data_IF_103312347588
#
_entry.id   IF_103312347588
#
_cell.length_a   1.000
_cell.length_b   1.000
_cell.length_c   1.000
_cell.angle_alpha   90.00
_cell.angle_beta   90.00
_cell.angle_gamma   90.00
#
_symmetry.space_group_name_H-M   'P 1'
#
loop_
_entity.id
_entity.type
_entity.pdbx_description
1 polymer ?
#
# COMPACT_ATOMS: atom_id res chain seq x y z
N UNK A 1 -6.53 -41.84 -28.46
CA UNK A 1 -6.27 -41.06 -27.05
C UNK A 1 -4.51 -40.69 -26.90
N UNK A 2 -4.33 -39.68 -27.24
CA UNK A 2 -2.65 -38.85 -26.95
C UNK A 2 -2.49 -38.89 -25.38
N UNK A 3 -1.52 -39.24 -25.09
CA UNK A 3 -0.79 -38.86 -24.18
C UNK A 3 -0.61 -37.44 -23.64
N UNK A 4 -0.96 -36.94 -23.00
CA UNK A 4 -1.19 -35.07 -22.83
C UNK A 4 0.70 -35.04 -22.07
N UNK A 5 1.58 -34.26 -22.74
CA UNK A 5 2.53 -34.54 -22.08
C UNK A 5 2.85 -33.87 -20.66
N UNK A 6 3.46 -34.77 -20.06
CA UNK A 6 3.20 -34.28 -18.34
C UNK A 6 3.77 -33.17 -18.46
N UNK A 7 4.69 -32.72 -18.86
CA UNK A 7 5.71 -31.41 -18.36
C UNK A 7 4.75 -30.10 -18.78
N UNK A 8 3.57 -30.13 -19.35
CA UNK A 8 2.95 -28.55 -20.12
C UNK A 8 1.83 -28.31 -18.92
N UNK A 9 0.97 -29.03 -17.82
CA UNK A 9 0.06 -28.81 -16.73
C UNK A 9 1.17 -28.14 -15.83
N UNK A 10 1.17 -27.33 -15.05
CA UNK A 10 1.12 -27.71 -13.92
C UNK A 10 0.25 -27.03 -13.33
N UNK A 11 -0.41 -27.73 -12.39
CA UNK A 11 -1.50 -27.71 -11.77
C UNK A 11 -1.44 -26.86 -10.27
N UNK A 12 -0.71 -26.85 -9.25
CA UNK A 12 0.26 -25.80 -8.68
C UNK A 12 0.35 -24.62 -8.73
N UNK A 13 0.15 -24.24 -10.24
CA UNK A 13 0.58 -22.85 -10.36
C UNK A 13 -1.03 -22.19 -10.66
N UNK A 14 -1.20 -21.39 -9.98
CA UNK A 14 -2.85 -20.86 -10.16
C UNK A 14 -2.25 -19.05 -10.22
N UNK A 15 -2.89 -18.44 -11.06
CA UNK A 15 -3.22 -17.07 -11.13
C UNK A 15 -4.39 -16.93 -10.78
N UNK A 16 -4.66 -15.83 -9.48
CA UNK A 16 -5.78 -14.88 -9.09
C UNK A 16 -5.81 -14.31 -10.25
N UNK A 17 -7.38 -14.00 -11.02
CA UNK A 17 -7.51 -12.14 -11.18
C UNK A 17 -9.02 -12.34 -11.34
N UNK A 18 -9.32 -11.08 -11.22
CA UNK A 18 -10.90 -10.01 -11.63
C UNK A 18 -10.88 -9.65 -12.85
N UNK A 19 -12.45 -10.56 -13.29
CA UNK A 19 -13.02 -9.53 -14.39
C UNK A 19 -13.86 -7.71 -14.17
N UNK A 20 -13.00 -7.10 -13.71
CA UNK A 20 -13.96 -5.85 -12.99
C UNK A 20 -15.35 -5.98 -14.09
N UNK A 21 -16.26 -5.23 -13.25
CA UNK A 21 -17.43 -5.16 -14.15
C UNK A 21 -17.70 -3.49 -14.17
N UNK A 22 -17.92 -3.81 -15.78
CA UNK A 22 -18.29 -1.64 -16.30
C UNK A 22 -18.80 -1.13 -14.86
N UNK A 23 -17.99 -0.21 -14.66
CA UNK A 23 -18.40 0.72 -13.72
C UNK A 23 -17.90 2.42 -13.92
N UNK A 24 -18.85 3.42 -13.96
CA UNK A 24 -18.19 4.84 -14.04
C UNK A 24 -17.47 4.90 -12.74
N UNK A 25 -17.84 4.63 -12.13
CA UNK A 25 -17.09 4.84 -10.67
C UNK A 25 -15.71 4.57 -10.25
N UNK A 26 -15.89 3.28 -10.88
CA UNK A 26 -14.04 2.31 -10.59
C UNK A 26 -13.54 3.86 -11.77
N UNK A 27 -13.49 3.92 -12.81
CA UNK A 27 -12.94 4.20 -14.21
C UNK A 27 -12.68 6.29 -13.72
N UNK A 28 -13.89 6.98 -12.93
CA UNK A 28 -13.50 7.76 -12.74
C UNK A 28 -12.50 8.12 -11.64
N UNK A 29 -12.42 6.93 -10.65
CA UNK A 29 -11.34 6.79 -9.57
C UNK A 29 -9.88 6.66 -10.36
N UNK A 30 -10.03 5.99 -11.02
CA UNK A 30 -9.24 5.26 -11.51
C UNK A 30 -7.93 6.16 -12.47
N UNK A 31 -8.82 6.91 -12.89
CA UNK A 31 -8.48 8.05 -14.10
C UNK A 31 -8.04 8.70 -13.37
N UNK A 32 -8.56 9.38 -12.11
CA UNK A 32 -8.41 10.70 -11.14
C UNK A 32 -6.78 10.56 -10.51
N UNK A 33 -6.29 9.03 -10.09
CA UNK A 33 -5.24 8.82 -9.73
C UNK A 33 -4.28 8.72 -11.01
N UNK A 34 -4.22 8.10 -12.01
CA UNK A 34 -3.56 7.84 -13.01
C UNK A 34 -3.37 9.17 -13.71
N UNK A 35 -4.09 10.98 -13.75
CA UNK A 35 -3.58 11.92 -13.26
C UNK A 35 -2.70 12.84 -12.56
N UNK A 36 -3.23 12.31 -11.37
CA UNK A 36 -1.91 12.57 -9.91
C UNK A 36 -0.73 11.89 -10.32
N UNK A 37 -0.34 10.53 -10.34
CA UNK A 37 0.72 10.12 -10.63
C UNK A 37 1.54 10.82 -11.93
N UNK A 38 0.92 11.28 -12.87
CA UNK A 38 1.68 11.59 -14.14
C UNK A 38 2.08 13.45 -13.97
N UNK A 39 1.62 14.04 -12.28
CA UNK A 39 1.67 15.37 -12.34
C UNK A 39 3.41 15.55 -11.98
N UNK A 40 3.94 17.11 -12.56
CA UNK A 40 5.27 17.10 -12.37
C UNK A 40 5.44 16.82 -10.97
N UNK A 41 6.44 17.12 -10.44
CA UNK A 41 7.38 16.92 -9.12
C UNK A 41 7.39 18.02 -8.70
N UNK A 42 6.38 18.66 -7.35
CA UNK A 42 6.02 19.51 -6.79
C UNK A 42 6.43 19.45 -4.92
N UNK A 43 7.31 19.82 -4.73
CA UNK A 43 7.99 20.06 -3.19
C UNK A 43 6.94 21.03 -2.15
N UNK A 44 5.69 21.54 -2.75
CA UNK A 44 4.93 22.33 -2.16
C UNK A 44 3.48 21.11 -1.93
N UNK A 45 3.03 20.59 -2.86
CA UNK A 45 2.21 19.69 -3.46
C UNK A 45 2.59 18.01 -3.51
N UNK A 46 3.32 17.73 -2.78
CA UNK A 46 4.18 16.36 -2.40
C UNK A 46 3.18 15.59 -2.82
N UNK A 47 3.12 14.26 -3.82
CA UNK A 47 2.20 13.30 -3.76
C UNK A 47 2.63 12.04 -2.95
N UNK A 48 1.87 12.01 -1.85
CA UNK A 48 1.82 10.63 -0.99
C UNK A 48 0.94 9.47 -0.47
N UNK A 49 1.50 8.13 -0.72
CA UNK A 49 0.56 7.27 -0.71
C UNK A 49 0.34 6.78 0.48
N UNK A 50 -0.24 6.54 1.01
CA UNK A 50 -0.61 5.81 2.41
C UNK A 50 -1.75 4.37 2.49
N UNK A 51 -1.22 3.61 3.11
CA UNK A 51 -1.62 2.36 2.92
C UNK A 51 -0.97 1.43 4.04
N UNK A 52 -2.02 0.38 4.98
CA UNK A 52 -1.06 -0.42 6.25
C UNK A 52 -1.39 -1.98 5.66
N UNK A 53 -0.37 -3.43 6.22
CA UNK A 53 -0.77 -4.12 5.84
C UNK A 53 -0.31 -4.63 7.76
N UNK A 54 -0.88 -5.76 8.06
CA UNK A 54 -1.03 -6.41 9.18
C UNK A 54 0.21 -7.73 9.32
N UNK A 55 0.98 -7.73 10.01
CA UNK A 55 1.95 -9.03 10.48
C UNK A 55 1.50 -9.80 11.29
N UNK A 56 1.15 -10.83 11.61
CA UNK A 56 1.29 -11.91 12.54
C UNK A 56 2.64 -12.03 13.17
N UNK A 57 2.52 -11.96 14.03
CA UNK A 57 3.90 -12.54 15.37
C UNK A 57 3.82 -13.83 15.23
N UNK A 58 4.96 -14.46 14.55
CA UNK A 58 5.53 -15.73 14.95
C UNK A 58 6.91 -16.21 16.04
N UNK A 59 6.81 -16.71 16.75
CA UNK A 59 8.04 -17.19 17.49
C UNK A 59 8.24 -18.79 17.08
N UNK A 60 9.16 -19.39 17.49
CA UNK A 60 10.18 -20.54 17.40
C UNK A 60 10.68 -21.27 18.32
N UNK A 61 9.77 -21.98 19.40
CA UNK A 61 9.78 -22.27 20.66
C UNK A 61 11.44 -22.91 20.95
N UNK A 62 12.13 -23.62 20.15
CA UNK A 62 13.24 -24.51 20.25
C UNK A 62 13.64 -23.46 19.56
N UNK A 63 13.83 -22.27 18.80
CA UNK A 63 15.03 -21.99 18.39
C UNK A 63 15.11 -22.11 17.08
N UNK A 64 16.38 -21.94 16.38
CA UNK A 64 16.79 -22.05 15.04
C UNK A 64 18.34 -22.73 15.14
N UNK A 65 18.56 -23.55 14.55
CA UNK A 65 19.84 -24.18 14.27
C UNK A 65 20.86 -23.49 13.10
N UNK A 66 21.89 -22.48 13.59
CA UNK A 66 22.52 -21.54 12.90
C UNK A 66 23.21 -22.74 11.49
N UNK A 67 23.37 -22.07 10.30
CA UNK A 67 23.77 -22.36 9.25
C UNK A 67 25.70 -22.83 9.68
N UNK A 68 25.98 -23.87 9.41
CA UNK A 68 27.15 -24.67 9.02
C UNK A 68 27.90 -24.83 8.06
N UNK A 69 29.40 -25.38 7.59
CA UNK A 69 29.67 -25.26 6.37
C UNK A 69 28.80 -26.37 5.83
N UNK A 70 28.66 -26.60 5.32
CA UNK A 70 28.10 -28.16 3.78
C UNK A 70 26.54 -28.39 4.73
N UNK A 71 25.67 -27.03 5.62
CA UNK A 71 24.76 -27.50 6.48
C UNK A 71 23.80 -26.09 6.77
N UNK A 72 22.52 -26.02 5.53
CA UNK A 72 21.90 -25.11 5.89
C UNK A 72 20.81 -25.02 7.11
N UNK A 73 20.63 -23.49 7.68
CA UNK A 73 19.81 -22.91 8.88
C UNK A 73 18.56 -24.07 8.84
N UNK A 74 18.21 -24.72 9.79
CA UNK A 74 16.97 -25.33 10.25
C UNK A 74 16.04 -24.38 11.02
N UNK A 75 15.10 -24.32 10.78
CA UNK A 75 13.95 -23.73 11.55
C UNK A 75 13.20 -24.89 11.94
N UNK A 76 12.56 -24.76 13.10
CA UNK A 76 11.56 -25.91 13.78
C UNK A 76 10.38 -25.61 12.77
N UNK A 77 9.25 -26.70 12.68
CA UNK A 77 8.44 -26.64 11.91
C UNK A 77 7.05 -25.86 13.24
N UNK A 78 7.28 -26.05 14.32
CA UNK A 78 6.53 -25.53 15.04
C UNK A 78 6.71 -24.11 15.26
N UNK A 79 5.69 -23.43 15.68
CA UNK A 79 5.49 -21.91 15.80
C UNK A 79 4.17 -21.78 17.05
N UNK A 80 4.53 -20.67 17.56
CA UNK A 80 3.73 -19.88 18.38
C UNK A 80 3.70 -18.38 17.72
N UNK A 81 2.07 -18.22 18.68
CA UNK A 81 1.23 -17.00 17.13
C UNK A 81 1.39 -16.25 18.64
N UNK A 82 2.01 -14.76 18.95
CA UNK A 82 2.09 -13.88 19.18
C UNK A 82 1.45 -12.55 19.22
N UNK A 83 0.61 -13.01 18.74
CA UNK A 83 -0.92 -12.08 17.91
C UNK A 83 -0.19 -11.13 17.03
N UNK A 84 -0.85 -9.81 16.62
CA UNK A 84 -0.73 -9.57 15.15
C UNK A 84 -0.25 -7.77 15.79
N UNK A 85 0.14 -6.80 14.21
CA UNK A 85 0.84 -5.75 14.41
C UNK A 85 0.81 -5.28 13.30
N UNK A 86 0.53 -3.94 12.95
CA UNK A 86 0.23 -2.96 11.82
C UNK A 86 1.38 -2.47 11.65
N UNK A 87 1.77 -1.98 10.18
CA UNK A 87 2.53 -1.80 9.86
C UNK A 87 1.45 -0.52 8.64
N UNK A 88 1.60 0.89 8.65
CA UNK A 88 0.74 2.15 8.11
C UNK A 88 2.86 2.72 7.23
N UNK A 89 2.17 2.52 6.05
CA UNK A 89 3.36 2.85 5.25
C UNK A 89 3.13 3.99 4.26
N UNK A 90 3.66 5.34 4.61
CA UNK A 90 3.72 6.43 3.53
C UNK A 90 4.97 6.40 2.69
N UNK A 91 4.56 6.59 0.89
CA UNK A 91 5.59 6.69 0.22
C UNK A 91 5.21 7.71 -0.57
N UNK A 92 6.57 8.73 -0.93
CA UNK A 92 6.63 9.44 -1.56
C UNK A 92 7.35 9.26 -3.39
N UNK A 93 6.40 8.97 -4.17
CA UNK A 93 6.72 7.72 -5.29
C UNK A 93 8.15 8.63 -5.89
N UNK A 94 7.98 9.72 -6.53
CA UNK A 94 9.08 11.10 -7.05
C UNK A 94 10.43 10.99 -6.46
N UNK A 95 9.84 11.42 -5.34
CA UNK A 95 11.35 11.86 -3.85
C UNK A 95 12.17 10.41 -3.64
N UNK A 96 11.36 9.05 -3.83
CA UNK A 96 12.11 8.02 -3.37
C UNK A 96 11.99 7.86 -1.89
N UNK A 97 11.31 8.80 -1.18
CA UNK A 97 11.18 8.67 0.45
C UNK A 97 9.89 7.67 0.61
N UNK A 98 10.51 7.54 1.88
CA UNK A 98 9.22 6.43 3.06
C UNK A 98 8.90 6.47 3.62
N UNK A 99 8.29 5.86 5.45
CA UNK A 99 8.60 6.06 6.37
C UNK A 99 7.45 5.33 6.79
N UNK A 100 7.59 4.01 7.53
CA UNK A 100 6.92 3.29 8.04
C UNK A 100 6.58 3.49 9.64
N UNK A 101 5.64 3.45 10.29
CA UNK A 101 5.12 3.22 11.23
C UNK A 101 4.54 1.93 12.14
N UNK A 102 4.89 1.65 13.19
CA UNK A 102 4.79 0.07 13.41
C UNK A 102 3.41 0.28 14.77
N UNK A 103 2.04 -0.11 14.62
CA UNK A 103 1.49 0.43 15.25
C UNK A 103 0.50 -1.20 16.17
N UNK A 104 -0.32 -1.25 17.43
CA UNK A 104 -1.16 -2.65 17.68
C UNK A 104 -2.24 -3.14 17.12
N UNK A 105 -2.93 -1.26 16.59
CA UNK A 105 -4.17 -1.41 16.10
C UNK A 105 -4.08 -0.33 14.53
N UNK A 106 -4.67 -0.86 13.59
CA UNK A 106 -5.31 -0.05 12.52
C UNK A 106 -6.73 0.66 12.23
N UNK A 107 -7.15 1.24 13.67
CA UNK A 107 -8.48 1.81 14.04
C UNK A 107 -8.33 3.24 12.75
N UNK A 108 -9.68 4.43 12.66
CA UNK A 108 -9.90 5.41 12.47
C UNK A 108 -8.58 6.48 12.99
N UNK A 109 -8.76 6.23 14.40
CA UNK A 109 -7.79 6.92 14.84
C UNK A 109 -6.11 6.93 14.74
N UNK A 110 -5.99 5.48 14.28
CA UNK A 110 -4.81 5.30 14.52
C UNK A 110 -4.44 5.47 13.13
N UNK A 111 -4.99 5.77 11.90
CA UNK A 111 -5.05 6.54 10.79
C UNK A 111 -5.23 7.90 10.31
N UNK A 112 -6.03 8.43 11.99
CA UNK A 112 -6.19 9.72 11.80
C UNK A 112 -4.55 10.62 12.79
N UNK A 113 -3.88 9.71 13.32
CA UNK A 113 -2.57 10.01 13.74
C UNK A 113 -1.73 10.03 12.81
N UNK A 114 -1.62 8.69 11.81
CA UNK A 114 -0.82 8.96 10.57
C UNK A 114 -0.93 10.21 10.00
N UNK A 115 -2.18 10.73 9.72
CA UNK A 115 -2.16 12.03 9.22
C UNK A 115 -1.84 13.22 9.25
N UNK A 116 -2.19 13.34 11.30
CA UNK A 116 -1.34 14.32 11.52
C UNK A 116 0.03 14.27 11.40
N UNK A 117 0.66 13.42 11.48
CA UNK A 117 2.49 13.05 11.42
C UNK A 117 2.42 13.61 10.10
N UNK A 118 1.85 12.90 8.82
CA UNK A 118 2.09 13.84 7.48
C UNK A 118 2.31 14.94 7.13
N UNK A 119 1.08 15.29 8.04
CA UNK A 119 0.99 17.01 7.95
C UNK A 119 1.83 17.84 8.93
N UNK A 120 2.18 17.01 10.10
CA UNK A 120 3.23 18.25 10.72
C UNK A 120 4.72 17.93 10.84
N UNK A 121 4.95 16.64 10.81
CA UNK A 121 6.27 16.11 10.86
C UNK A 121 6.87 15.98 9.81
N UNK A 122 6.23 15.38 8.73
CA UNK A 122 6.68 15.01 7.51
C UNK A 122 7.09 15.77 6.21
N UNK A 123 5.57 16.87 6.28
CA UNK A 123 5.76 18.17 5.08
C UNK A 123 5.08 18.95 5.97
N UNK A 124 5.70 19.86 6.65
CA UNK A 124 5.49 20.64 7.65
C UNK A 124 5.26 22.15 6.38
N UNK A 125 6.16 22.11 5.75
CA UNK A 125 6.44 23.31 4.52
C UNK A 125 5.39 23.15 3.50
N UNK A 126 4.91 22.08 3.30
CA UNK A 126 4.21 21.98 2.21
C UNK A 126 2.70 22.84 2.10
N UNK A 127 1.98 22.79 1.22
CA UNK A 127 1.09 23.76 0.63
C UNK A 127 -0.05 22.90 1.16
N UNK A 128 0.02 21.66 0.11
CA UNK A 128 -0.92 20.94 0.17
C UNK A 128 -0.18 19.15 0.13
N UNK A 129 -0.74 18.53 0.85
CA UNK A 129 -0.16 16.96 0.80
C UNK A 129 -1.70 16.32 -0.15
N UNK A 130 -1.05 15.88 -1.64
CA UNK A 130 -1.87 14.92 -2.51
C UNK A 130 -1.79 13.93 -1.65
N UNK A 131 -2.85 13.16 -1.49
CA UNK A 131 -2.99 12.09 -1.21
C UNK A 131 -3.63 11.17 -1.25
N UNK A 132 -2.77 10.00 -1.48
CA UNK A 132 -4.00 8.76 -2.49
C UNK A 132 -4.09 7.79 -1.55
N UNK A 133 -4.90 7.05 -0.98
CA UNK A 133 -5.21 5.92 -0.47
C UNK A 133 -5.91 5.04 -1.14
N UNK A 134 -6.69 3.96 -0.28
CA UNK A 134 -7.69 2.87 -0.60
C UNK A 134 -9.20 3.84 -0.31
N UNK A 135 -9.92 3.29 -0.75
CA UNK A 135 -11.28 3.32 0.10
C UNK A 135 -11.91 2.85 1.04
N UNK A 136 -11.35 2.36 1.86
CA UNK A 136 -11.77 1.64 2.93
C UNK A 136 -12.58 2.81 4.11
N UNK A 137 -13.82 2.02 4.94
CA UNK A 137 -14.25 3.18 5.29
C UNK A 137 -13.46 4.06 6.45
N UNK A 138 -12.48 3.56 7.42
CA UNK A 138 -11.39 4.23 8.05
C UNK A 138 -10.58 5.35 7.65
N UNK A 139 -10.65 5.54 5.97
CA UNK A 139 -9.74 6.02 5.20
C UNK A 139 -10.29 7.39 5.23
N UNK A 140 -11.63 8.08 5.76
CA UNK A 140 -12.21 9.28 5.17
C UNK A 140 -11.65 10.16 6.17
N UNK A 141 -11.55 11.60 5.45
CA UNK A 141 -11.65 12.94 6.71
C UNK A 141 -12.13 12.62 8.08
N UNK A 142 -12.86 11.98 8.00
CA UNK A 142 -14.24 12.13 8.84
C UNK A 142 -13.54 11.17 10.27
N UNK A 143 -12.29 10.41 10.01
CA UNK A 143 -11.55 9.98 11.22
C UNK A 143 -10.93 10.91 12.03
N UNK A 144 -10.89 11.95 11.38
CA UNK A 144 -9.86 13.33 11.76
C UNK A 144 -11.00 14.00 12.98
N UNK A 145 -11.79 13.78 12.93
CA UNK A 145 -13.02 14.90 13.91
C UNK A 145 -13.70 13.54 14.77
N UNK A 146 -13.02 12.55 14.68
CA UNK A 146 -13.44 11.55 15.81
C UNK A 146 -12.50 11.37 16.51
N UNK A 147 -10.81 11.94 16.24
CA UNK A 147 -9.75 11.41 16.61
C UNK A 147 -8.91 13.08 17.52
N UNK A 148 -9.70 14.12 16.92
CA UNK A 148 -9.26 15.45 17.35
C UNK A 148 -10.09 16.44 17.44
N UNK A 149 -10.12 18.17 18.45
CA UNK A 149 -10.98 18.59 17.98
C UNK A 149 -11.30 19.45 16.50
N UNK A 150 -12.35 19.85 16.73
CA UNK A 150 -13.08 20.23 15.50
C UNK A 150 -11.90 21.46 14.78
N UNK A 151 -11.36 22.21 15.54
CA UNK A 151 -10.52 23.05 14.71
C UNK A 151 -9.19 22.31 14.44
N UNK A 152 -8.60 21.93 15.14
CA UNK A 152 -7.21 20.41 14.81
C UNK A 152 -7.66 19.86 13.42
N UNK A 153 -8.90 19.18 13.38
CA UNK A 153 -9.72 18.06 12.80
C UNK A 153 -9.38 18.76 11.46
N UNK A 154 -10.28 20.19 11.27
CA UNK A 154 -10.10 20.98 10.18
C UNK A 154 -9.35 21.64 9.45
N UNK A 155 -8.12 22.03 10.53
CA UNK A 155 -6.68 22.64 10.14
C UNK A 155 -6.06 21.32 9.10
N UNK A 156 -6.01 20.02 9.64
CA UNK A 156 -5.44 18.59 8.92
C UNK A 156 -6.16 18.59 7.86
N UNK A 157 -7.48 18.42 7.84
CA UNK A 157 -8.37 17.99 6.72
C UNK A 157 -7.94 19.01 5.30
N UNK A 158 -7.74 20.72 5.72
CA UNK A 158 -7.27 21.60 4.54
C UNK A 158 -6.20 21.61 4.18
N UNK A 159 -4.95 20.72 4.72
CA UNK A 159 -3.69 20.44 3.96
C UNK A 159 -3.72 18.96 2.92
N UNK A 160 -5.10 18.77 3.18
CA UNK A 160 -4.85 17.33 2.38
C UNK A 160 -5.82 17.54 0.87
N UNK A 161 -5.25 17.02 -0.13
CA UNK A 161 -6.22 16.50 -1.26
C UNK A 161 -6.51 15.26 -1.31
N UNK A 162 -7.28 14.87 -1.07
CA UNK A 162 -7.76 13.47 -0.78
C UNK A 162 -7.83 12.87 -2.69
N UNK A 163 -7.34 11.73 -2.53
CA UNK A 163 -7.45 10.68 -4.31
C UNK A 163 -7.45 9.19 -3.87
N UNK A 164 -8.32 8.61 -4.30
CA UNK A 164 -8.91 7.11 -3.70
C UNK A 164 -8.62 6.13 -4.61
N UNK A 165 -8.36 5.56 -4.76
CA UNK A 165 -7.91 4.12 -5.44
C UNK A 165 -9.62 3.77 -5.67
N UNK A 166 -9.66 2.70 -6.92
CA UNK A 166 -11.03 2.52 -6.63
C UNK A 166 -11.21 0.93 -5.95
N UNK A 167 -12.54 0.44 -6.05
CA UNK A 167 -12.50 -0.58 -5.14
C UNK A 167 -11.96 -2.06 -6.60
N UNK A 168 -11.40 -2.54 -5.45
CA UNK A 168 -10.62 -3.77 -6.81
C UNK A 168 -9.47 -3.04 -7.08
N UNK A 169 -9.11 -2.17 -7.27
CA UNK A 169 -8.22 -1.31 -7.98
C UNK A 169 -6.78 -0.77 -7.12
N UNK A 170 -6.53 -2.19 -6.09
CA UNK A 170 -5.49 -1.69 -5.35
C UNK A 170 -4.04 -1.75 -5.57
N UNK A 171 -3.74 -2.44 -7.33
CA UNK A 171 -3.01 -2.27 -7.93
C UNK A 171 -2.30 -0.88 -8.51
N UNK A 172 -3.21 0.27 -8.18
CA UNK A 172 -3.08 1.77 -8.90
C UNK A 172 -2.60 2.20 -7.27
N UNK A 173 -2.27 1.51 -6.29
CA UNK A 173 -1.78 1.90 -4.62
C UNK A 173 -0.09 1.80 -4.80
N UNK A 174 0.86 2.87 -5.27
CA UNK A 174 1.70 2.71 -4.99
C UNK A 174 2.58 1.76 -3.65
N UNK A 175 1.67 2.67 -2.61
CA UNK A 175 2.36 2.25 -1.18
C UNK A 175 1.85 0.96 -1.34
N UNK A 176 1.06 0.37 -1.50
CA UNK A 176 0.51 -1.50 -1.74
C UNK A 176 2.10 -2.57 -2.40
N UNK A 177 2.46 -1.65 -3.44
CA UNK A 177 3.41 -2.28 -4.19
C UNK A 177 4.76 -2.38 -2.80
N UNK A 178 4.81 -1.05 -2.44
CA UNK A 178 6.02 -0.71 -1.32
C UNK A 178 5.76 -2.09 -0.20
N UNK A 179 5.14 -2.02 -0.10
CA UNK A 179 3.86 -2.91 1.50
C UNK A 179 4.72 -4.31 1.01
N UNK A 180 4.73 -4.65 -0.48
CA UNK A 180 4.90 -6.27 -0.84
C UNK A 180 6.48 -6.12 -1.46
N UNK A 181 7.09 -4.98 -1.42
CA UNK A 181 8.59 -5.23 -1.50
C UNK A 181 9.10 -5.18 -0.03
N UNK A 182 8.58 -4.46 1.18
CA UNK A 182 8.63 -4.43 2.50
C UNK A 182 8.66 -6.08 3.09
N UNK A 183 7.38 -6.66 2.51
CA UNK A 183 7.07 -8.16 2.76
C UNK A 183 8.08 -9.21 2.55
N UNK A 184 8.54 -8.54 1.03
CA UNK A 184 9.62 -10.00 1.01
C UNK A 184 10.74 -9.41 1.07
N UNK A 185 11.58 -8.63 1.73
CA UNK A 185 12.99 -7.96 1.78
C UNK A 185 12.68 -8.43 3.18
N UNK A 186 12.00 -7.87 4.42
CA UNK A 186 11.92 -7.46 5.40
C UNK A 186 11.01 -8.84 6.64
N UNK A 187 9.83 -8.37 6.17
CA UNK A 187 8.56 -9.24 7.15
C UNK A 187 8.34 -11.05 6.44
N UNK A 188 9.42 -11.43 5.52
CA UNK A 188 9.19 -12.94 4.99
C UNK A 188 9.87 -13.85 5.83
N UNK A 189 10.07 -14.02 7.07
CA UNK A 189 10.48 -14.24 8.10
C UNK A 189 9.31 -14.26 9.43
N UNK A 190 9.87 -15.50 10.50
CA UNK A 190 9.50 -15.09 11.83
C UNK A 190 9.87 -14.62 12.68
N UNK A 191 8.90 -13.19 13.31
CA UNK A 191 9.18 -12.41 14.07
C UNK A 191 8.58 -12.62 14.99
N UNK A 192 9.48 -12.70 16.52
CA UNK A 192 8.56 -13.33 17.70
C UNK A 192 7.88 -12.09 18.29
N UNK A 193 8.26 -10.80 18.12
CA UNK A 193 7.80 -9.25 18.82
C UNK A 193 8.05 -8.36 18.11
N UNK A 194 7.20 -7.10 18.66
CA UNK A 194 7.36 -5.84 18.11
C UNK A 194 8.58 -5.41 18.36
N UNK A 195 9.47 -5.67 19.51
CA UNK A 195 10.93 -5.18 19.73
C UNK A 195 11.29 -5.63 18.77
N UNK A 196 11.53 -7.02 18.52
CA UNK A 196 12.10 -7.27 16.88
C UNK A 196 11.63 -6.89 16.21
N UNK A 197 10.47 -6.47 15.54
CA UNK A 197 10.33 -5.80 14.17
C UNK A 197 10.62 -4.34 13.83
N UNK A 198 10.51 -3.51 15.20
CA UNK A 198 10.58 -2.19 14.96
C UNK A 198 12.51 -1.94 14.48
N UNK A 199 13.23 -2.44 14.68
CA UNK A 199 14.68 -2.37 14.39
C UNK A 199 14.65 -2.69 12.77
N UNK A 200 14.29 -3.81 12.64
CA UNK A 200 14.11 -4.19 11.24
C UNK A 200 13.30 -3.47 10.03
N UNK A 201 12.45 -2.98 10.57
CA UNK A 201 11.49 -2.28 9.37
C UNK A 201 12.53 -0.51 9.54
N UNK A 202 13.03 0.14 10.39
CA UNK A 202 13.63 1.14 10.67
C UNK A 202 14.86 1.04 9.54
N UNK A 203 15.69 0.23 9.73
CA UNK A 203 16.96 -0.53 9.26
C UNK A 203 16.38 -0.76 7.34
N UNK A 204 15.38 -1.28 6.95
CA UNK A 204 14.78 -1.19 5.95
C UNK A 204 14.44 -0.06 4.98
N UNK A 205 13.76 1.17 6.14
CA UNK A 205 13.34 1.88 5.93
C UNK A 205 14.60 3.42 5.56
N UNK A 206 15.48 3.26 6.61
CA UNK A 206 16.99 3.81 6.05
C UNK A 206 17.85 3.55 4.67
N UNK A 207 17.77 1.94 4.54
CA UNK A 207 18.74 1.78 3.38
C UNK A 207 17.84 1.74 2.00
N UNK A 208 16.11 2.01 1.94
CA UNK A 208 15.85 2.28 0.74
C UNK A 208 15.58 4.02 0.97
N UNK A 209 15.29 4.69 1.94
CA UNK A 209 15.60 6.30 1.78
C UNK A 209 16.83 6.51 1.53
N UNK A 210 18.43 6.32 1.92
CA UNK A 210 19.53 6.08 1.51
C UNK A 210 20.12 5.90 -0.08
N UNK A 211 19.23 5.27 -0.83
CA UNK A 211 19.41 4.78 -1.65
C UNK A 211 18.18 5.84 -2.72
N UNK A 212 17.59 6.45 -2.32
CA UNK A 212 16.48 7.02 -3.27
C UNK A 212 15.83 6.48 -4.09
N UNK A 213 15.05 5.47 -3.95
CA UNK A 213 14.82 4.54 -4.71
C UNK A 213 13.44 5.32 -5.44
N UNK A 214 13.20 5.72 -6.10
CA UNK A 214 12.22 6.70 -7.33
C UNK A 214 10.90 5.28 -7.69
N UNK A 215 9.66 5.44 -7.77
CA UNK A 215 8.73 5.00 -8.73
C UNK A 215 8.41 6.24 -9.63
N UNK A 216 8.32 5.72 -10.95
CA UNK A 216 7.79 6.45 -11.63
C UNK A 216 6.84 6.03 -12.44
N UNK A 217 5.39 6.34 -12.36
CA UNK A 217 4.48 5.09 -12.98
C UNK A 217 4.31 5.79 -14.55
N UNK A 218 3.93 4.18 -15.05
CA UNK A 218 4.40 4.35 -16.89
C UNK A 218 2.71 4.30 -17.07
N UNK A 219 1.84 3.44 -16.48
CA UNK A 219 0.47 3.98 -17.35
C UNK A 219 -0.48 4.82 -17.07
N UNK A 220 -0.77 4.89 -18.05
CA UNK A 220 -1.68 6.24 -18.44
C UNK A 220 -3.23 6.00 -18.54
N UNK A 221 -4.17 7.47 -18.19
CA UNK A 221 -5.43 7.21 -18.41
C UNK A 221 -5.54 7.20 -19.80
N UNK A 222 -4.72 7.42 -20.79
CA UNK A 222 -5.15 7.08 -22.16
C UNK A 222 -4.68 5.70 -22.46
N UNK A 223 -3.37 5.18 -21.89
CA UNK A 223 -3.19 3.59 -21.56
C UNK A 223 -4.62 3.09 -21.20
N UNK A 224 -5.14 3.36 -20.30
CA UNK A 224 -6.64 2.52 -19.29
C UNK A 224 -7.44 2.31 -20.61
N UNK A 225 -7.83 3.60 -21.24
CA UNK A 225 -8.86 4.08 -21.97
C UNK A 225 -9.23 2.69 -23.37
N UNK A 226 -7.68 2.54 -23.48
CA UNK A 226 -7.10 0.84 -24.55
C UNK A 226 -7.24 0.52 -23.94
N UNK A 227 -6.38 -0.03 -23.30
CA UNK A 227 -6.17 -1.53 -23.04
C UNK A 227 -7.20 -1.74 -21.81
N UNK A 228 -8.03 -1.27 -21.17
CA UNK A 228 -9.49 -1.31 -20.09
C UNK A 228 -10.52 -1.25 -20.58
N UNK A 229 -10.64 -0.98 -22.05
CA UNK A 229 -11.75 -0.48 -22.65
C UNK A 229 -12.94 -1.36 -21.77
N UNK A 230 -12.53 -2.56 -21.39
CA UNK A 230 -14.22 -3.70 -20.89
C UNK A 230 -14.39 -2.82 -19.89
N UNK A 231 -13.67 -2.49 -18.83
CA UNK A 231 -14.15 -1.79 -17.37
C UNK A 231 -15.16 -0.60 -17.79
N UNK A 232 -14.71 0.30 -19.27
CA UNK A 232 -15.89 1.48 -19.30
C UNK A 232 -17.24 1.66 -19.59
N UNK A 233 -18.01 2.17 -19.22
CA UNK A 233 -19.78 2.04 -19.29
C UNK A 233 -19.91 1.98 -20.53
N UNK A 234 -20.36 1.33 -21.49
CA UNK A 234 -21.00 1.33 -22.76
C UNK A 234 -22.35 3.03 -22.53
N UNK A 235 -21.98 4.11 -22.95
CA UNK A 235 -22.96 4.32 -23.44
C UNK A 235 -24.16 4.60 -24.56
N UNK A 236 -25.12 4.23 -23.82
CA UNK A 236 -26.25 4.24 -24.54
C UNK A 236 -26.39 5.24 -25.08
N UNK A 237 -27.05 5.53 -26.86
CA UNK A 237 -27.24 7.01 -27.54
C UNK A 237 -28.74 6.63 -27.36
N UNK A 238 -29.21 8.16 -26.51
CA UNK A 238 -30.64 7.79 -26.28
C UNK A 238 -30.89 7.90 -27.62
N UNK A 239 -31.88 7.81 -28.23
CA UNK A 239 -32.54 8.04 -29.41
C UNK A 239 -33.20 9.08 -29.19
N UNK A 240 -33.41 10.30 -29.57
CA UNK A 240 -34.40 11.34 -29.71
C UNK A 240 -35.66 11.12 -30.19
N UNK A 241 -36.43 10.83 -29.58
CA UNK A 241 -37.74 11.03 -30.01
C UNK A 241 -38.84 12.10 -30.79
#
# INVERSE_FOLDING_TARGET
>A
MGAVKKNELHPWRVKSWCIGQPSARFVAKMEDVLEVYHRPYDPKRPVVNLDEISKTLHDTPQGTLPMEPGQVARQDYQFTRNGSINLFLKVEPLRGWRKVRVTDRRTSLDFAEELRSLVDEDYPEAEVVVLITDNLNTHSPACLYEAFPPAEARRIAAKLEWHYTPEHGSWLNVAECELSVLARQCLNRRIPDKETLIPEVAAWEQKRNAAQVTIHWQFTAQDARIKLRRLYPVIKEQNST
#
